data_IF_092976924146
#
_entry.id   IF_092976924146
#
_cell.length_a   1.000
_cell.length_b   1.000
_cell.length_c   1.000
_cell.angle_alpha   90.00
_cell.angle_beta   90.00
_cell.angle_gamma   90.00
#
_symmetry.space_group_name_H-M   'P 1'
#
loop_
_entity.id
_entity.type
_entity.pdbx_description
1 polymer ?
#
# COMPACT_ATOMS: atom_id res chain seq x y z
N UNK A 1 -34.29 27.57 34.83
CA UNK A 1 -33.52 28.80 34.01
C UNK A 1 -33.35 28.34 32.68
N UNK A 2 -33.96 29.09 31.76
CA UNK A 2 -34.45 28.69 29.89
C UNK A 2 -32.92 29.72 29.73
N UNK A 3 -32.13 29.75 28.68
CA UNK A 3 -31.64 30.41 28.08
C UNK A 3 -31.77 30.21 26.17
N UNK A 4 -32.40 31.20 25.84
CA UNK A 4 -32.54 31.20 24.32
C UNK A 4 -31.41 31.76 23.76
N UNK A 5 -30.97 30.88 22.57
CA UNK A 5 -29.95 31.38 21.64
C UNK A 5 -30.79 31.61 20.48
N UNK A 6 -30.27 32.85 20.19
CA UNK A 6 -31.14 33.53 18.82
C UNK A 6 -30.02 33.64 17.46
N UNK A 7 -30.43 33.06 16.51
CA UNK A 7 -29.54 33.39 15.49
C UNK A 7 -29.07 34.16 14.86
N UNK A 8 -27.82 33.88 13.86
CA UNK A 8 -27.56 34.67 12.73
C UNK A 8 -27.44 34.21 11.37
N UNK A 9 -27.80 33.98 10.76
CA UNK A 9 -28.33 33.15 9.49
C UNK A 9 -26.99 33.65 8.25
N UNK A 10 -26.22 33.00 7.57
CA UNK A 10 -25.34 33.26 6.58
C UNK A 10 -25.80 34.40 5.36
N UNK A 11 -25.15 35.39 4.81
CA UNK A 11 -25.34 36.20 3.90
C UNK A 11 -24.87 35.54 3.00
N UNK A 12 -25.73 35.65 1.89
CA UNK A 12 -25.50 35.30 0.44
C UNK A 12 -24.65 36.14 -0.45
N UNK A 13 -23.76 35.78 -0.73
CA UNK A 13 -23.31 36.50 -1.66
C UNK A 13 -23.15 36.07 -3.30
N UNK A 14 -23.94 36.91 -4.12
CA UNK A 14 -24.43 37.08 -5.55
C UNK A 14 -23.39 37.71 -6.75
N UNK A 15 -22.13 35.87 -7.02
CA UNK A 15 -20.94 36.87 -8.12
C UNK A 15 -21.73 36.50 -9.14
N UNK A 16 -22.00 37.89 -10.07
CA UNK A 16 -22.22 38.26 -11.60
C UNK A 16 -21.29 37.33 -12.04
N UNK A 17 -21.99 36.60 -13.14
CA UNK A 17 -21.27 35.51 -14.82
C UNK A 17 -21.09 36.72 -15.53
N UNK A 18 -19.82 37.31 -15.68
CA UNK A 18 -19.90 38.13 -17.27
C UNK A 18 -19.62 37.31 -18.25
N UNK A 19 -20.78 37.20 -19.07
CA UNK A 19 -20.40 36.11 -20.37
C UNK A 19 -19.72 37.04 -21.46
N UNK A 20 -18.48 36.84 -22.00
CA UNK A 20 -17.47 37.40 -22.96
C UNK A 20 -18.22 36.59 -24.12
N UNK A 21 -18.78 37.00 -25.22
CA UNK A 21 -18.51 37.00 -26.40
C UNK A 21 -18.08 37.37 -27.77
N UNK A 22 -17.39 36.26 -27.79
CA UNK A 22 -16.20 36.52 -28.51
C UNK A 22 -16.94 35.81 -29.88
N UNK A 23 -16.12 37.18 -30.89
CA UNK A 23 -16.77 37.55 -32.02
C UNK A 23 -15.51 37.05 -33.12
N UNK A 24 -15.79 35.88 -34.04
CA UNK A 24 -15.24 35.39 -35.00
C UNK A 24 -15.21 35.93 -36.05
N UNK A 25 -14.04 36.96 -36.65
CA UNK A 25 -14.00 37.17 -37.86
C UNK A 25 -13.70 36.59 -38.85
N UNK A 26 -14.46 36.19 -39.93
CA UNK A 26 -13.81 35.52 -41.30
C UNK A 26 -13.26 36.60 -41.88
N UNK A 27 -11.81 36.15 -42.19
CA UNK A 27 -11.33 37.07 -43.71
C UNK A 27 -10.90 36.28 -44.92
N UNK A 28 -11.55 36.62 -45.60
CA UNK A 28 -11.53 36.03 -47.11
C UNK A 28 -10.35 36.42 -47.65
N UNK A 29 -9.32 35.58 -48.20
CA UNK A 29 -8.18 36.41 -48.86
C UNK A 29 -7.83 35.59 -50.22
N UNK A 30 -8.52 36.28 -51.56
CA UNK A 30 -8.57 35.51 -52.75
C UNK A 30 -6.91 36.02 -53.01
N UNK A 31 -6.23 35.58 -53.22
CA UNK A 31 -4.91 35.81 -53.88
C UNK A 31 -4.05 34.51 -54.60
N UNK A 32 -4.27 35.06 -56.39
CA UNK A 32 -3.69 34.05 -57.32
C UNK A 32 -2.36 33.63 -56.78
N UNK A 33 -2.31 32.30 -58.01
CA UNK A 33 -0.89 31.89 -57.91
C UNK A 33 0.24 32.33 -58.18
N UNK A 34 1.31 30.91 -57.78
CA UNK A 34 2.37 30.91 -58.61
C UNK A 34 3.00 29.25 -58.04
N UNK A 35 2.96 28.96 -59.88
CA UNK A 35 3.70 27.86 -59.43
C UNK A 35 5.69 27.61 -58.87
N UNK A 36 6.24 27.02 -57.43
CA UNK A 36 6.93 26.50 -57.91
C UNK A 36 7.46 25.33 -57.29
N UNK A 37 8.18 24.24 -57.88
CA UNK A 37 8.73 23.46 -58.02
C UNK A 37 9.78 23.17 -56.77
N UNK A 38 9.31 22.66 -55.61
CA UNK A 38 10.61 22.44 -54.25
C UNK A 38 10.10 21.09 -54.40
N UNK A 39 11.65 20.20 -54.32
CA UNK A 39 11.97 18.88 -54.84
C UNK A 39 11.12 18.33 -52.80
N UNK A 40 10.93 17.25 -53.00
CA UNK A 40 10.14 16.33 -51.59
C UNK A 40 11.30 15.98 -51.26
N UNK A 41 11.83 16.65 -50.04
CA UNK A 41 12.84 15.89 -48.96
C UNK A 41 12.10 14.83 -48.04
N UNK A 42 11.84 13.81 -48.94
CA UNK A 42 11.44 12.31 -47.49
C UNK A 42 12.80 12.62 -46.49
N UNK A 43 12.06 13.24 -45.31
CA UNK A 43 12.62 12.61 -44.07
C UNK A 43 12.00 11.68 -44.02
N UNK A 44 12.89 10.56 -44.03
CA UNK A 44 12.08 9.22 -43.56
C UNK A 44 12.48 8.96 -42.11
N UNK A 45 11.56 9.58 -41.21
CA UNK A 45 11.27 9.28 -39.77
C UNK A 45 11.00 7.64 -39.58
N UNK A 46 12.16 7.08 -39.39
CA UNK A 46 13.00 5.80 -38.98
C UNK A 46 11.91 5.61 -37.67
N UNK A 47 10.66 4.88 -38.31
CA UNK A 47 9.85 4.79 -36.74
C UNK A 47 10.53 3.70 -36.70
N UNK A 48 11.03 3.86 -35.30
CA UNK A 48 11.21 3.06 -34.35
C UNK A 48 10.80 1.63 -34.12
N UNK A 49 10.64 0.55 -34.58
CA UNK A 49 10.23 -0.87 -35.12
C UNK A 49 9.56 -0.93 -32.99
N UNK A 50 8.92 -0.26 -32.44
CA UNK A 50 7.88 -1.06 -31.67
C UNK A 50 8.47 -2.49 -31.00
N UNK A 51 8.94 -3.08 -30.14
CA UNK A 51 9.14 -4.34 -30.07
C UNK A 51 7.66 -5.10 -29.98
N UNK A 52 7.90 -6.22 -30.57
CA UNK A 52 6.51 -6.61 -29.97
C UNK A 52 5.72 -6.98 -29.11
N UNK A 53 4.27 -6.28 -28.88
CA UNK A 53 3.90 -6.32 -27.91
C UNK A 53 3.50 -7.79 -27.52
N UNK A 54 3.84 -8.37 -26.05
CA UNK A 54 3.44 -9.49 -25.35
C UNK A 54 1.81 -9.79 -25.41
N UNK A 55 1.82 -10.76 -25.28
CA UNK A 55 -0.02 -11.47 -25.09
C UNK A 55 -0.03 -11.28 -24.42
N UNK A 56 -1.22 -11.85 -23.38
CA UNK A 56 -1.80 -12.57 -22.20
C UNK A 56 -1.12 -13.48 -22.06
N UNK A 57 -1.46 -14.65 -22.97
CA UNK A 57 -0.84 -15.73 -22.45
C UNK A 57 0.44 -15.78 -22.53
N UNK A 58 1.36 -15.00 -23.09
CA UNK A 58 2.89 -15.07 -22.97
C UNK A 58 3.00 -14.21 -21.57
N UNK A 59 2.77 -13.54 -21.32
CA UNK A 59 2.69 -12.42 -19.79
C UNK A 59 2.21 -13.44 -18.40
N UNK A 60 1.27 -14.00 -18.68
CA UNK A 60 1.13 -15.36 -17.56
C UNK A 60 1.88 -16.28 -17.32
N UNK A 61 2.22 -16.80 -18.99
CA UNK A 61 3.73 -18.01 -18.54
C UNK A 61 4.86 -17.13 -18.41
N UNK A 62 5.40 -15.98 -17.96
CA UNK A 62 6.48 -15.31 -17.69
C UNK A 62 6.78 -15.44 -16.25
N UNK A 63 4.98 -14.64 -15.91
CA UNK A 63 4.90 -14.40 -14.07
C UNK A 63 4.71 -15.31 -13.53
N UNK A 64 4.44 -16.47 -14.42
CA UNK A 64 3.97 -17.89 -13.27
C UNK A 64 4.48 -18.05 -11.64
N UNK A 65 6.02 -18.17 -12.16
CA UNK A 65 6.94 -18.65 -11.21
C UNK A 65 7.06 -17.99 -10.27
N UNK A 66 6.85 -16.41 -10.29
CA UNK A 66 6.30 -15.24 -9.27
C UNK A 66 5.41 -14.69 -8.73
N UNK A 67 4.60 -15.43 -8.98
CA UNK A 67 3.28 -15.81 -8.34
C UNK A 67 3.01 -17.02 -7.10
N UNK A 68 2.29 -15.93 -6.03
CA UNK A 68 2.18 -17.28 -4.89
C UNK A 68 0.96 -17.15 -4.68
N UNK A 69 0.51 -18.19 -3.76
CA UNK A 69 -0.86 -18.12 -2.96
C UNK A 69 -0.47 -17.75 -1.27
N UNK A 70 -1.23 -17.40 -1.06
CA UNK A 70 -0.64 -16.96 0.51
C UNK A 70 -1.89 -17.66 1.43
N UNK A 71 -1.67 -18.08 2.37
CA UNK A 71 -2.50 -18.64 3.54
C UNK A 71 -2.59 -18.19 4.65
N UNK A 72 -3.23 -17.54 5.80
CA UNK A 72 -3.46 -17.57 7.19
C UNK A 72 -4.25 -18.35 7.94
N UNK A 73 -3.86 -18.77 9.06
CA UNK A 73 -4.22 -20.36 9.78
C UNK A 73 -5.18 -19.53 10.86
N UNK A 74 -6.73 -19.63 10.70
CA UNK A 74 -7.65 -19.33 11.82
C UNK A 74 -7.21 -19.89 13.49
N UNK A 75 -7.54 -18.91 14.46
CA UNK A 75 -7.38 -19.65 15.96
C UNK A 75 -7.41 -21.17 15.96
N UNK A 76 -8.25 -22.02 15.07
CA UNK A 76 -8.23 -23.24 15.07
C UNK A 76 -7.41 -24.15 14.45
N UNK A 77 -6.91 -23.37 14.13
CA UNK A 77 -5.32 -24.22 13.26
C UNK A 77 -5.80 -24.83 11.47
N UNK A 78 -7.02 -24.39 11.17
CA UNK A 78 -7.57 -24.32 9.83
C UNK A 78 -7.08 -23.25 8.99
N UNK A 79 -6.80 -23.23 7.45
CA UNK A 79 -6.47 -22.33 6.60
C UNK A 79 -7.82 -21.31 6.77
N UNK A 80 -7.67 -20.12 7.01
CA UNK A 80 -9.05 -19.45 6.68
C UNK A 80 -9.41 -18.30 5.75
N UNK A 81 -8.31 -18.32 5.81
CA UNK A 81 -7.79 -17.07 4.38
C UNK A 81 -6.78 -17.31 3.11
N UNK A 82 -7.03 -17.04 2.25
CA UNK A 82 -6.22 -17.12 0.70
C UNK A 82 -6.58 -16.17 0.36
N UNK A 83 -5.30 -15.31 -0.54
CA UNK A 83 -5.07 -14.60 -1.41
C UNK A 83 -3.83 -15.22 -1.63
N UNK A 84 -3.05 -14.04 -3.03
CA UNK A 84 -2.57 -13.91 -3.91
C UNK A 84 -1.28 -13.01 -2.92
N UNK A 85 -0.09 -13.13 -3.59
CA UNK A 85 1.14 -12.40 -3.18
C UNK A 85 2.28 -12.36 -4.80
N UNK A 86 3.18 -11.66 -4.71
CA UNK A 86 3.94 -11.96 -5.92
C UNK A 86 5.72 -11.22 -5.08
N UNK A 87 6.49 -11.92 -5.79
CA UNK A 87 8.03 -12.13 -5.64
C UNK A 87 8.41 -10.96 -5.87
N UNK A 88 8.76 -10.01 -5.00
CA UNK A 88 10.02 -8.86 -5.26
C UNK A 88 10.97 -8.78 -5.13
N UNK A 89 11.61 -10.00 -4.65
CA UNK A 89 13.62 -10.28 -4.44
C UNK A 89 13.39 -11.96 -4.24
N UNK A 90 14.61 -11.98 -4.74
CA UNK A 90 15.14 -13.36 -5.14
C UNK A 90 15.64 -13.89 -3.42
N UNK A 91 15.28 -13.75 -2.80
CA UNK A 91 16.00 -13.84 -1.49
C UNK A 91 14.53 -14.11 -0.51
N UNK A 92 13.57 -13.70 -1.29
CA UNK A 92 12.19 -14.41 -0.37
C UNK A 92 11.10 -13.73 0.12
N UNK A 93 11.65 -12.26 -0.45
CA UNK A 93 10.86 -11.19 -0.49
C UNK A 93 9.15 -11.43 -1.22
N UNK A 94 8.30 -11.36 -0.44
CA UNK A 94 6.91 -11.59 -1.11
C UNK A 94 6.23 -10.17 -0.71
N UNK A 95 5.39 -9.37 -1.96
CA UNK A 95 4.88 -8.49 -1.69
C UNK A 95 3.46 -8.86 -1.65
N UNK A 96 1.94 -8.10 -1.04
CA UNK A 96 0.70 -8.85 -0.82
C UNK A 96 -0.31 -7.42 0.11
N UNK A 97 -1.52 -7.86 0.23
CA UNK A 97 -1.79 -7.05 1.08
C UNK A 97 -1.76 -7.47 2.35
N UNK A 98 -2.23 -6.33 2.98
CA UNK A 98 -2.15 -6.00 4.46
C UNK A 98 -3.09 -7.43 5.34
N UNK A 99 -4.20 -7.04 4.46
CA UNK A 99 -5.23 -7.67 4.84
C UNK A 99 -5.45 -9.50 4.40
N UNK A 100 -4.46 -10.21 3.43
CA UNK A 100 -4.36 -10.82 3.04
C UNK A 100 -3.57 -11.92 3.82
N UNK A 101 -2.51 -10.95 4.99
CA UNK A 101 -1.78 -11.89 5.82
C UNK A 101 -2.24 -12.33 7.13
N UNK A 102 -3.35 -11.49 7.18
CA UNK A 102 -4.08 -11.34 8.55
C UNK A 102 -2.82 -11.13 9.93
N UNK A 103 -3.71 -10.10 10.64
CA UNK A 103 -2.82 -9.78 12.22
C UNK A 103 -2.83 -10.76 12.85
N UNK A 104 -1.78 -11.17 13.68
CA UNK A 104 -1.23 -11.79 14.42
C UNK A 104 -1.61 -13.52 14.26
N UNK A 105 -1.85 -14.03 12.67
CA UNK A 105 -1.34 -15.22 12.69
C UNK A 105 -0.70 -15.74 12.20
N UNK A 106 -0.71 -16.99 12.13
CA UNK A 106 0.75 -17.87 11.58
C UNK A 106 0.17 -17.66 9.66
N UNK A 107 1.53 -17.34 8.88
CA UNK A 107 1.14 -17.48 7.58
C UNK A 107 1.84 -18.11 6.66
N UNK A 108 1.42 -18.91 5.86
CA UNK A 108 2.65 -19.48 4.73
C UNK A 108 2.20 -19.22 3.26
N UNK A 109 3.22 -19.29 2.39
CA UNK A 109 3.61 -19.10 1.02
C UNK A 109 3.41 -20.14 0.33
N UNK A 110 2.48 -20.94 -0.83
CA UNK A 110 3.02 -21.56 -1.62
C UNK A 110 3.50 -21.15 -2.61
N UNK A 111 4.54 -21.98 -3.57
CA UNK A 111 5.11 -21.45 -4.57
C UNK A 111 3.98 -21.81 -5.80
N UNK A 112 4.63 -22.13 -7.52
CA UNK A 112 4.68 -22.12 -8.73
C UNK A 112 4.35 -23.67 -8.69
N UNK A 113 5.05 -24.07 -7.43
CA UNK A 113 6.41 -25.31 -7.69
C UNK A 113 5.37 -26.32 -6.75
N UNK A 114 4.22 -26.11 -6.21
CA UNK A 114 3.69 -26.48 -5.03
C UNK A 114 4.18 -26.58 -3.65
N UNK A 115 5.68 -26.41 -3.49
CA UNK A 115 6.22 -26.00 -2.29
C UNK A 115 5.35 -25.11 -0.90
N UNK A 116 5.57 -25.70 0.16
CA UNK A 116 4.78 -24.67 0.82
C UNK A 116 5.96 -24.05 1.80
N UNK A 117 6.00 -22.91 2.30
CA UNK A 117 7.21 -22.33 3.23
C UNK A 117 6.41 -21.32 4.29
N UNK A 118 6.45 -21.50 5.63
CA UNK A 118 6.31 -20.71 6.82
C UNK A 118 6.78 -19.72 6.42
N UNK A 119 6.06 -18.19 6.54
CA UNK A 119 6.69 -16.48 6.80
C UNK A 119 7.68 -16.47 8.01
N UNK A 120 8.42 -16.35 7.58
CA UNK A 120 9.66 -15.96 8.86
C UNK A 120 9.87 -14.85 9.15
N UNK A 121 9.27 -13.67 8.71
CA UNK A 121 9.54 -12.60 9.24
C UNK A 121 8.43 -11.43 8.69
N UNK A 122 7.42 -10.56 8.72
CA UNK A 122 6.90 -9.71 8.31
C UNK A 122 8.03 -8.71 7.80
N UNK A 123 8.46 -8.39 6.84
CA UNK A 123 9.93 -7.25 6.46
C UNK A 123 9.30 -6.22 6.39
N UNK A 124 8.00 -5.54 5.86
CA UNK A 124 7.45 -5.00 6.29
C UNK A 124 5.91 -4.86 6.14
N UNK A 125 5.36 -3.52 6.45
CA UNK A 125 3.80 -3.53 6.41
C UNK A 125 3.51 -2.19 6.51
N UNK A 126 2.27 -1.80 6.41
CA UNK A 126 1.57 -0.64 6.58
C UNK A 126 0.28 -0.66 6.19
N UNK A 127 -0.46 -0.76 7.32
CA UNK A 127 -2.24 -1.18 7.61
C UNK A 127 -2.85 -0.27 6.52
N UNK A 128 -2.91 1.19 7.30
CA UNK A 128 -3.55 2.60 6.28
C UNK A 128 -3.55 2.11 4.79
N UNK A 129 -1.92 1.71 4.17
CA UNK A 129 -1.98 1.70 2.74
C UNK A 129 -2.46 0.31 2.74
N UNK A 130 -2.58 -0.67 3.22
CA UNK A 130 -3.11 -2.37 3.02
C UNK A 130 -1.87 -3.21 2.30
N UNK A 131 -0.80 -2.71 2.43
CA UNK A 131 0.14 -3.28 2.00
C UNK A 131 1.33 -3.82 2.86
N UNK A 132 1.70 -5.03 2.40
CA UNK A 132 2.47 -5.74 2.67
C UNK A 132 3.91 -6.22 2.31
N UNK A 133 5.07 -7.08 2.99
CA UNK A 133 6.22 -7.37 2.21
C UNK A 133 5.99 -8.53 3.20
N UNK A 134 6.33 -9.68 2.96
CA UNK A 134 6.91 -11.02 3.81
C UNK A 134 7.71 -11.27 3.21
N UNK A 135 8.41 -12.40 4.06
CA UNK A 135 9.74 -13.06 3.82
C UNK A 135 9.60 -14.36 4.04
N UNK A 136 10.12 -15.09 3.40
CA UNK A 136 10.18 -16.70 3.53
C UNK A 136 11.68 -17.27 3.23
N UNK A 137 12.02 -18.27 4.06
CA UNK A 137 13.53 -18.69 4.02
C UNK A 137 13.91 -19.79 2.59
N UNK A 138 13.85 -18.81 1.69
CA UNK A 138 13.98 -19.46 0.32
C UNK A 138 14.71 -18.38 -0.85
N UNK A 139 15.74 -19.12 -1.38
CA UNK A 139 16.30 -18.13 -2.07
C UNK A 139 16.24 -18.69 -3.64
N UNK A 140 16.58 -17.77 -4.66
CA UNK A 140 16.86 -17.98 -6.08
C UNK A 140 15.16 -18.30 -6.90
N UNK A 141 14.34 -17.23 -6.23
CA UNK A 141 13.27 -16.42 -6.48
C UNK A 141 13.09 -15.75 -7.68
N UNK A 142 11.89 -15.70 -8.87
CA UNK A 142 12.02 -14.93 -9.73
C UNK A 142 11.50 -13.52 -9.32
N UNK A 143 12.20 -12.27 -9.23
CA UNK A 143 11.07 -11.41 -8.91
C UNK A 143 10.61 -11.02 -10.08
N UNK A 144 9.62 -9.98 -9.63
CA UNK A 144 8.81 -9.56 -10.75
C UNK A 144 9.36 -7.73 -10.99
N UNK A 145 9.73 -7.80 -12.43
CA UNK A 145 9.79 -6.02 -12.33
C UNK A 145 8.82 -5.12 -11.91
N UNK A 146 8.65 -4.22 -11.14
CA UNK A 146 7.79 -3.22 -10.66
C UNK A 146 8.05 -1.77 -11.78
N UNK A 147 6.92 -1.53 -12.64
CA UNK A 147 6.69 -0.13 -13.35
C UNK A 147 6.79 0.52 -12.76
N UNK A 148 6.13 1.97 -12.87
CA UNK A 148 5.55 3.37 -12.36
C UNK A 148 4.23 3.74 -12.84
N UNK A 149 3.14 3.85 -11.81
CA UNK A 149 1.65 3.98 -12.30
C UNK A 149 0.70 5.27 -13.22
N UNK A 150 2.22 5.96 -12.65
CA UNK A 150 1.80 7.41 -13.68
C UNK A 150 2.16 7.16 -15.12
N UNK A 151 2.90 6.37 -15.49
CA UNK A 151 3.05 5.75 -16.88
C UNK A 151 1.86 4.83 -17.46
N UNK A 152 0.54 4.38 -16.68
CA UNK A 152 -0.29 4.09 -17.14
C UNK A 152 -1.58 4.94 -17.78
N UNK A 153 -2.04 4.79 -18.98
CA UNK A 153 -2.71 5.84 -19.27
C UNK A 153 -4.41 5.38 -19.00
N UNK A 154 -5.34 6.39 -18.82
CA UNK A 154 -6.75 5.57 -19.19
C UNK A 154 -6.97 4.62 -20.17
N UNK A 155 -7.52 3.87 -20.02
CA UNK A 155 -7.44 3.43 -21.10
C UNK A 155 -6.57 1.89 -21.50
N UNK A 156 -5.74 2.03 -21.31
CA UNK A 156 -4.38 1.04 -21.64
C UNK A 156 -4.73 -0.31 -20.99
N UNK A 157 -4.30 -1.56 -21.82
CA UNK A 157 -4.41 -2.49 -21.48
C UNK A 157 -4.06 -3.09 -20.44
N UNK A 158 -4.27 -4.11 -19.28
CA UNK A 158 -3.71 -4.77 -18.28
C UNK A 158 -4.23 -6.13 -18.05
N UNK A 159 -3.14 -6.75 -17.02
CA UNK A 159 -3.12 -7.81 -16.89
C UNK A 159 -3.58 -7.97 -15.26
N UNK A 160 -4.75 -8.61 -14.82
CA UNK A 160 -5.09 -8.94 -13.22
C UNK A 160 -4.45 -10.49 -13.32
N UNK A 161 -3.59 -10.71 -12.26
CA UNK A 161 -2.97 -12.45 -11.85
C UNK A 161 -3.28 -12.63 -10.27
N UNK A 162 -3.91 -13.66 -10.38
CA UNK A 162 -4.61 -13.85 -8.73
C UNK A 162 -4.80 -15.36 -8.66
N UNK A 163 -5.04 -15.70 -7.61
CA UNK A 163 -5.71 -17.39 -6.84
C UNK A 163 -7.00 -17.51 -6.73
N UNK A 164 -8.08 -17.05 -7.26
CA UNK A 164 -9.74 -16.74 -6.90
C UNK A 164 -9.85 -18.33 -6.54
N UNK A 165 -10.50 -18.51 -5.25
CA UNK A 165 -10.92 -19.10 -4.82
C UNK A 165 -10.11 -20.87 -4.46
N UNK A 166 -8.62 -20.40 -5.17
CA UNK A 166 -8.00 -21.43 -4.75
C UNK A 166 -8.07 -22.34 -6.40
N UNK A 167 -8.41 -21.65 -7.30
CA UNK A 167 -8.35 -22.31 -8.72
C UNK A 167 -7.15 -21.47 -9.20
N UNK A 168 -6.24 -22.33 -9.32
CA UNK A 168 -4.74 -22.04 -9.81
C UNK A 168 -4.36 -20.80 -10.86
N UNK A 169 -4.20 -19.84 -10.47
CA UNK A 169 -3.20 -18.64 -11.37
C UNK A 169 -4.57 -18.05 -12.28
N UNK A 170 -5.44 -17.85 -11.98
CA UNK A 170 -6.58 -17.18 -13.06
C UNK A 170 -5.86 -15.44 -13.29
N UNK A 171 -5.95 -15.85 -14.71
CA UNK A 171 -5.45 -14.36 -15.24
C UNK A 171 -6.68 -13.53 -15.85
N UNK A 172 -6.94 -12.25 -15.93
CA UNK A 172 -7.68 -11.57 -16.18
C UNK A 172 -7.23 -10.48 -16.99
N UNK A 173 -7.31 -10.41 -18.14
CA UNK A 173 -7.05 -8.71 -19.09
C UNK A 173 -8.35 -8.58 -19.02
N UNK A 174 -7.75 -6.49 -18.99
CA UNK A 174 -8.61 -5.88 -19.08
C UNK A 174 -8.30 -4.24 -19.01
N UNK A 175 -8.87 -3.28 -18.65
CA UNK A 175 -8.45 -1.73 -18.95
C UNK A 175 -8.31 -0.77 -17.82
N UNK A 176 -7.21 -0.07 -17.50
CA UNK A 176 -7.43 1.15 -16.72
C UNK A 176 -8.33 1.85 -16.68
N UNK A 177 -8.97 1.94 -15.91
CA UNK A 177 -10.43 3.07 -16.58
C UNK A 177 -10.27 4.54 -15.13
N UNK A 178 -9.81 4.64 -15.34
CA UNK A 178 -8.77 5.75 -14.39
C UNK A 178 -8.06 6.02 -13.41
N UNK A 179 -7.77 6.77 -12.58
CA UNK A 179 -6.68 7.03 -11.09
C UNK A 179 -7.79 7.54 -10.21
N UNK A 180 -7.35 7.23 -8.97
CA UNK A 180 -8.89 8.02 -8.17
C UNK A 180 -8.01 8.32 -6.79
N UNK A 181 -8.44 9.12 -6.28
CA UNK A 181 -7.93 9.31 -4.69
C UNK A 181 -9.01 8.81 -3.70
N UNK A 182 -8.84 7.52 -2.99
CA UNK A 182 -10.10 6.86 -1.92
C UNK A 182 -9.22 7.11 -0.61
N UNK A 183 -9.71 7.77 0.36
CA UNK A 183 -8.82 7.58 1.64
C UNK A 183 -7.52 8.09 2.07
N UNK A 184 -7.54 8.94 1.40
CA UNK A 184 -6.37 9.60 0.69
C UNK A 184 -5.14 8.91 0.07
N UNK A 185 -5.52 7.61 -0.73
CA UNK A 185 -4.78 7.30 -1.72
C UNK A 185 -4.83 6.81 -2.86
N UNK A 186 -3.26 6.95 -3.65
CA UNK A 186 -3.74 6.53 -5.17
C UNK A 186 -4.28 5.12 -5.59
N UNK A 187 -5.38 5.67 -5.99
CA UNK A 187 -5.77 3.78 -6.36
C UNK A 187 -6.03 4.14 -8.37
N UNK A 188 -5.64 2.85 -8.73
CA UNK A 188 -6.37 2.39 -9.94
C UNK A 188 -7.12 2.11 -10.30
N UNK A 189 -8.36 2.70 -11.05
CA UNK A 189 -10.01 2.10 -11.05
C UNK A 189 -9.82 0.94 -12.32
N UNK A 190 -9.83 -0.13 -11.97
CA UNK A 190 -9.75 -0.91 -13.59
C UNK A 190 -11.30 -1.93 -13.75
N UNK A 191 -11.31 -1.87 -15.32
CA UNK A 191 -12.63 -2.47 -15.65
C UNK A 191 -12.33 -3.89 -15.70
N UNK A 192 -12.39 -4.40 -14.87
CA UNK A 192 -11.59 -6.03 -14.23
C UNK A 192 -12.79 -6.31 -13.05
N UNK A 193 -13.57 -7.50 -13.00
CA UNK A 193 -14.06 -8.31 -11.46
C UNK A 193 -12.50 -8.85 -10.81
N UNK A 194 -12.58 -8.02 -9.64
CA UNK A 194 -11.92 -8.62 -8.57
C UNK A 194 -12.44 -9.69 -7.40
N UNK A 195 -12.41 -10.92 -7.89
CA UNK A 195 -12.72 -11.82 -6.85
C UNK A 195 -11.92 -12.07 -5.53
N UNK A 196 -12.52 -12.26 -4.33
CA UNK A 196 -11.79 -12.91 -3.17
C UNK A 196 -10.41 -13.81 -3.40
N UNK A 197 -9.37 -14.01 -3.19
CA UNK A 197 -8.42 -14.63 -3.35
C UNK A 197 -7.43 -13.73 -4.50
N UNK A 198 -7.94 -12.70 -5.28
CA UNK A 198 -6.77 -12.00 -5.89
C UNK A 198 -6.27 -11.09 -5.54
N UNK A 199 -6.59 -10.71 -4.30
CA UNK A 199 -6.32 -9.48 -3.49
C UNK A 199 -5.05 -9.85 -2.96
N UNK A 200 -4.14 -8.61 -3.50
CA UNK A 200 -2.60 -9.00 -3.26
C UNK A 200 -1.82 -9.30 -4.31
N UNK A 201 -2.27 -9.77 -5.17
CA UNK A 201 -1.99 -10.36 -6.63
C UNK A 201 -1.12 -9.21 -7.90
N UNK A 202 -0.29 -9.08 -8.55
CA UNK A 202 -0.03 -7.75 -9.50
C UNK A 202 -0.92 -7.67 -10.12
N UNK A 203 -1.01 -6.15 -10.69
CA UNK A 203 -1.58 -5.99 -12.07
C UNK A 203 -0.25 -5.38 -12.54
N UNK A 204 -0.52 -6.15 -14.06
CA UNK A 204 0.65 -5.49 -15.23
C UNK A 204 0.01 -4.77 -16.32
N UNK A 205 1.04 -4.70 -16.92
CA UNK A 205 1.12 -3.91 -18.36
C UNK A 205 1.63 -4.77 -18.95
N UNK A 206 1.56 -4.64 -20.46
CA UNK A 206 1.56 -5.41 -21.35
C UNK A 206 3.05 -5.97 -21.68
N UNK A 207 3.97 -5.07 -20.79
CA UNK A 207 5.44 -5.90 -20.93
C UNK A 207 5.77 -6.25 -19.46
N UNK A 208 4.79 -6.66 -18.93
CA UNK A 208 5.07 -7.67 -17.79
C UNK A 208 5.18 -6.92 -16.36
N UNK A 209 5.20 -6.03 -16.59
CA UNK A 209 5.68 -4.80 -15.15
C UNK A 209 4.32 -4.59 -14.57
N UNK A 210 4.79 -4.74 -12.92
CA UNK A 210 3.97 -4.41 -11.66
C UNK A 210 3.57 -2.86 -11.89
N UNK A 211 2.83 -2.36 -11.83
CA UNK A 211 1.83 -1.34 -11.67
C UNK A 211 0.69 -1.01 -10.84
N UNK A 212 0.26 -2.24 -10.03
CA UNK A 212 -0.37 -1.88 -8.66
C UNK A 212 -0.55 -2.98 -7.78
N UNK A 213 -1.29 -3.61 -7.09
CA UNK A 213 -1.44 -4.77 -6.12
C UNK A 213 -3.37 -4.57 -6.15
N UNK A 214 -3.44 -5.86 -6.65
CA UNK A 214 -5.45 -5.69 -6.60
C UNK A 214 -5.98 -5.98 -4.83
N UNK A 215 -6.75 -4.94 -4.77
CA UNK A 215 -6.71 -4.60 -3.32
C UNK A 215 -8.41 -5.34 -2.98
N UNK A 216 -9.29 -4.40 -3.60
CA UNK A 216 -10.85 -4.57 -3.22
C UNK A 216 -11.59 -4.65 -4.89
N UNK A 217 -12.90 -4.84 -4.68
CA UNK A 217 -14.05 -4.39 -6.10
C UNK A 217 -15.02 -3.55 -5.23
N UNK A 218 -15.57 -2.69 -6.11
CA UNK A 218 -16.56 -2.29 -6.02
C UNK A 218 -17.84 -3.11 -5.48
N UNK A 219 -18.26 -2.24 -4.26
CA UNK A 219 -19.95 -3.32 -3.65
C UNK A 219 -21.11 -2.49 -4.81
N UNK A 220 -20.54 -1.75 -4.93
CA UNK A 220 -22.07 -0.70 -5.90
C UNK A 220 -21.89 -1.33 -7.56
N UNK A 221 -20.82 -1.41 -8.01
CA UNK A 221 -20.57 -1.23 -9.21
C UNK A 221 -20.28 -2.60 -9.49
N UNK A 222 -20.73 -3.31 -10.07
CA UNK A 222 -20.02 -4.60 -10.76
C UNK A 222 -19.43 -4.65 -11.78
N UNK A 223 -18.13 -5.39 -12.16
CA UNK A 223 -17.21 -5.51 -12.96
C UNK A 223 -16.12 -4.14 -12.73
N UNK A 224 -16.29 -3.31 -11.47
CA UNK A 224 -15.25 -2.57 -10.92
C UNK A 224 -14.50 -2.74 -10.23
N UNK A 225 -12.94 -3.33 -10.18
CA UNK A 225 -11.76 -3.71 -8.94
C UNK A 225 -10.77 -2.17 -9.01
N UNK A 226 -10.04 -2.58 -7.96
CA UNK A 226 -9.50 -1.64 -7.78
C UNK A 226 -7.87 -1.79 -7.49
N UNK A 227 -6.73 -1.34 -8.08
CA UNK A 227 -5.82 -1.77 -7.18
C UNK A 227 -4.76 -0.17 -6.52
N UNK A 228 -3.69 -1.06 -5.59
CA UNK A 228 -3.19 0.45 -5.10
C UNK A 228 -1.90 -0.12 -5.85
N UNK A 229 -1.73 1.62 -6.14
CA UNK A 229 -0.29 2.06 -6.90
C UNK A 229 1.24 1.42 -6.14
N UNK A 230 1.99 0.93 -7.19
CA UNK A 230 2.83 -0.03 -6.69
C UNK A 230 3.96 1.10 -6.29
N UNK A 231 4.07 2.69 -6.39
CA UNK A 231 4.54 3.27 -5.96
C UNK A 231 4.90 3.59 -4.36
N UNK A 232 3.35 2.85 -3.78
CA UNK A 232 3.26 3.24 -2.72
C UNK A 232 3.60 1.98 -1.69
N UNK A 233 4.47 0.90 -2.76
CA UNK A 233 5.36 -0.32 -1.70
C UNK A 233 6.85 0.29 -1.36
N UNK A 234 7.28 1.39 -2.46
CA UNK A 234 8.38 1.86 -2.59
C UNK A 234 9.01 2.26 -0.80
N UNK A 235 8.29 2.91 -0.14
CA UNK A 235 8.83 3.30 1.04
C UNK A 235 9.22 1.92 1.79
N UNK A 236 8.36 1.57 1.83
CA UNK A 236 8.19 0.00 3.12
C UNK A 236 9.48 -0.95 2.10
N UNK A 237 9.77 -0.91 1.00
CA UNK A 237 10.76 -1.30 0.44
C UNK A 237 12.53 -0.68 0.95
N UNK A 238 12.23 0.50 0.75
CA UNK A 238 13.44 1.52 1.07
C UNK A 238 13.95 1.43 2.70
N UNK A 239 12.53 1.73 3.87
CA UNK A 239 12.87 1.42 5.07
C UNK A 239 11.61 0.59 5.75
N UNK A 240 11.89 -0.48 5.10
CA UNK A 240 11.71 -1.56 6.34
C UNK A 240 10.87 -1.21 7.76
N UNK A 241 10.22 -2.13 8.17
CA UNK A 241 9.87 -2.22 9.63
C UNK A 241 9.73 -3.52 9.66
N UNK A 242 10.70 -4.18 10.00
CA UNK A 242 10.49 -5.94 10.45
C UNK A 242 9.74 -6.41 11.55
N UNK A 243 8.88 -7.59 11.90
CA UNK A 243 8.48 -7.55 12.33
C UNK A 243 8.98 -9.62 12.21
N UNK A 244 9.63 -10.12 13.51
CA UNK A 244 9.57 -11.49 13.46
C UNK A 244 8.54 -11.70 13.53
N UNK A 245 8.41 -13.50 13.16
CA UNK A 245 7.31 -13.90 12.84
C UNK A 245 6.58 -14.60 14.77
N UNK A 246 7.68 -14.84 15.37
CA UNK A 246 6.74 -15.00 16.90
C UNK A 246 6.27 -13.98 17.83
N UNK A 247 6.73 -12.56 17.59
CA UNK A 247 6.66 -11.13 17.60
C UNK A 247 5.36 -10.89 16.95
N UNK A 248 5.05 -11.09 15.56
CA UNK A 248 3.79 -11.05 14.64
C UNK A 248 2.60 -11.89 15.54
N UNK A 249 2.86 -12.97 15.68
CA UNK A 249 2.21 -14.06 16.38
C UNK A 249 1.77 -13.43 17.75
N UNK A 250 2.28 -12.76 18.23
CA UNK A 250 1.97 -12.48 20.07
C UNK A 250 0.74 -11.50 20.09
N UNK A 251 -0.07 -11.94 20.89
CA UNK A 251 -0.81 -11.03 21.44
C UNK A 251 -0.97 -10.95 22.91
N UNK A 252 -1.35 -9.74 23.86
CA UNK A 252 -1.63 -9.84 24.89
C UNK A 252 -0.92 -9.29 25.45
N UNK A 253 -0.52 -9.48 26.27
CA UNK A 253 0.49 -8.26 27.67
C UNK A 253 2.05 -8.62 27.04
N UNK A 254 2.68 -7.47 27.43
CA UNK A 254 4.19 -7.10 26.70
C UNK A 254 4.78 -8.18 27.47
N UNK A 255 5.74 -8.86 26.89
CA UNK A 255 6.90 -9.63 27.40
C UNK A 255 7.57 -8.51 28.57
N UNK A 256 7.67 -9.12 29.66
CA UNK A 256 8.19 -8.40 30.90
C UNK A 256 10.21 -8.97 30.92
N UNK A 257 10.32 -9.46 29.78
CA UNK A 257 11.67 -10.22 29.35
C UNK A 257 12.66 -8.63 28.51
N UNK A 258 11.62 -8.20 27.99
CA UNK A 258 11.88 -7.54 26.60
C UNK A 258 11.44 -5.55 27.37
N UNK A 259 9.92 -5.86 27.99
CA UNK A 259 9.86 -4.50 28.31
C UNK A 259 9.49 -3.99 30.04
N UNK A 260 9.81 -3.18 30.45
CA UNK A 260 9.06 -2.66 31.37
C UNK A 260 8.38 -1.39 31.51
N UNK A 261 7.15 -1.82 32.23
CA UNK A 261 5.78 -0.34 31.96
C UNK A 261 6.09 0.21 33.70
N UNK A 262 5.73 1.26 33.53
CA UNK A 262 5.54 2.53 34.64
C UNK A 262 4.41 3.00 34.06
N UNK A 263 4.01 3.55 35.23
CA UNK A 263 2.58 4.94 35.54
C UNK A 263 1.16 4.45 35.17
N UNK A 264 1.37 2.64 35.38
CA UNK A 264 -0.23 2.54 35.48
C UNK A 264 -0.89 2.51 34.46
N UNK A 265 -0.93 2.87 32.97
CA UNK A 265 -1.55 2.42 31.64
C UNK A 265 -1.73 0.93 31.26
N UNK A 266 -2.59 0.64 30.66
CA UNK A 266 -2.14 -0.71 30.44
C UNK A 266 -1.63 -0.54 28.70
N UNK A 267 -0.37 -1.28 28.90
CA UNK A 267 0.26 -1.85 27.79
C UNK A 267 -0.09 -3.04 27.43
N UNK A 268 -0.17 -3.46 26.05
CA UNK A 268 -0.80 -4.84 25.37
C UNK A 268 0.36 -4.29 24.24
N UNK A 269 0.71 -5.86 23.64
CA UNK A 269 0.78 -6.35 22.18
C UNK A 269 0.56 -6.80 21.27
N UNK A 270 0.27 -6.44 20.32
CA UNK A 270 -0.44 -7.15 18.86
C UNK A 270 0.47 -6.96 17.30
N UNK A 271 0.75 -8.35 16.92
CA UNK A 271 1.11 -8.48 15.25
C UNK A 271 2.33 -7.02 15.29
N UNK A 272 3.26 -7.36 16.22
CA UNK A 272 4.73 -6.68 16.54
C UNK A 272 4.05 -5.22 17.02
N UNK A 273 3.14 -4.37 16.69
CA UNK A 273 2.76 -3.36 17.38
C UNK A 273 2.33 -3.61 19.14
N UNK A 274 2.75 -2.21 20.06
CA UNK A 274 3.08 -1.62 21.48
C UNK A 274 1.32 -0.72 21.60
N UNK A 275 0.76 -0.81 22.14
CA UNK A 275 -0.78 -0.14 22.04
C UNK A 275 -0.82 0.20 23.92
N UNK A 276 -1.11 1.19 24.23
CA UNK A 276 -1.31 1.67 25.53
C UNK A 276 -3.15 2.49 25.66
N UNK A 277 -3.52 1.78 26.29
CA UNK A 277 -4.87 2.48 26.83
C UNK A 277 -4.68 2.91 28.50
N UNK A 278 -5.56 4.05 28.48
CA UNK A 278 -5.75 4.76 29.93
C UNK A 278 -4.50 5.69 30.00
N UNK A 279 -4.78 6.93 31.00
CA UNK A 279 -4.31 7.46 31.53
C UNK A 279 -3.21 7.19 32.81
N UNK A 280 -2.07 7.64 32.49
CA UNK A 280 -0.94 6.70 33.46
C UNK A 280 -1.07 7.69 34.85
N UNK A 281 -0.35 7.56 35.68
CA UNK A 281 0.18 7.94 36.92
C UNK A 281 1.33 8.82 36.97
N UNK A 282 1.89 8.91 36.13
CA UNK A 282 3.13 9.67 36.12
C UNK A 282 3.13 10.99 35.83
N UNK A 283 3.92 12.25 36.45
CA UNK A 283 3.44 13.57 35.55
C UNK A 283 2.58 13.67 34.20
N UNK A 284 1.73 14.59 34.87
CA UNK A 284 1.15 15.18 33.29
C UNK A 284 0.15 13.81 32.50
N UNK A 285 -0.27 12.80 33.48
CA UNK A 285 -0.62 12.12 33.18
C UNK A 285 0.08 10.85 32.22
N UNK A 286 1.26 10.59 32.71
CA UNK A 286 2.17 9.65 31.98
C UNK A 286 2.83 8.35 31.81
N UNK A 287 2.72 7.56 30.94
CA UNK A 287 3.17 6.21 31.54
C UNK A 287 4.05 5.44 30.26
N UNK A 288 5.25 4.91 30.72
CA UNK A 288 6.31 4.95 29.88
C UNK A 288 6.49 3.16 29.96
N UNK A 289 6.83 3.09 28.68
CA UNK A 289 6.95 1.51 28.08
C UNK A 289 8.87 1.74 27.58
N UNK A 290 9.50 0.94 28.60
CA UNK A 290 11.23 1.01 28.52
C UNK A 290 11.64 -0.29 27.98
N UNK A 291 12.57 -0.24 27.06
CA UNK A 291 13.05 -1.72 26.78
C UNK A 291 13.55 -1.89 27.52
N UNK A 292 13.81 -3.04 28.33
CA UNK A 292 14.77 -3.72 29.08
C UNK A 292 16.70 -4.12 28.82
N UNK A 293 16.69 -4.50 26.76
CA UNK A 293 17.42 -4.44 26.44
C UNK A 293 18.55 -3.29 26.32
N UNK A 294 19.74 -3.15 26.30
CA UNK A 294 20.41 -2.06 25.78
C UNK A 294 20.35 -1.98 24.57
N UNK A 295 20.60 -0.47 24.62
CA UNK A 295 20.29 0.08 23.24
C UNK A 295 21.44 -0.25 22.18
N UNK A 296 21.88 -0.50 20.96
CA UNK A 296 23.03 -0.52 20.22
C UNK A 296 24.25 0.08 20.45
N UNK A 297 25.48 -0.12 19.93
CA UNK A 297 26.64 1.25 20.42
C UNK A 297 26.30 2.10 19.60
N UNK A 298 26.89 3.33 19.62
CA UNK A 298 26.82 4.77 18.74
C UNK A 298 27.46 4.45 18.07
N UNK A 299 27.08 5.00 16.70
CA UNK A 299 25.83 5.97 16.09
C UNK A 299 24.42 4.90 16.01
N UNK A 300 23.49 5.52 16.43
CA UNK A 300 22.18 4.51 16.04
C UNK A 300 21.26 5.64 15.68
N UNK A 301 20.32 4.99 14.62
CA UNK A 301 19.16 5.53 15.60
C UNK A 301 17.70 4.77 15.84
N UNK A 302 16.99 6.07 16.24
CA UNK A 302 16.04 5.37 16.75
C UNK A 302 14.59 6.04 15.95
N UNK A 303 13.97 5.13 15.32
CA UNK A 303 12.31 5.41 14.91
C UNK A 303 11.54 4.77 15.73
N UNK A 304 10.01 5.65 15.63
CA UNK A 304 9.01 5.08 16.02
C UNK A 304 7.59 5.98 15.59
N UNK A 305 6.72 4.39 15.03
CA UNK A 305 5.45 4.87 14.16
C UNK A 305 4.58 5.36 15.52
N UNK A 306 3.78 6.23 15.51
CA UNK A 306 3.09 6.15 16.60
C UNK A 306 1.60 7.09 15.57
N UNK A 307 0.30 6.63 16.10
CA UNK A 307 -0.78 6.53 15.85
C UNK A 307 -1.54 6.74 17.30
N UNK A 308 -2.20 8.29 17.11
CA UNK A 308 -3.21 8.85 18.32
C UNK A 308 -4.68 8.24 17.65
N UNK A 309 -5.06 7.40 18.44
CA UNK A 309 -6.77 6.87 18.54
C UNK A 309 -7.24 8.58 19.20
N UNK A 310 -6.76 9.37 19.88
CA UNK A 310 -7.05 10.24 20.41
C UNK A 310 -7.08 11.55 20.64
N UNK A 311 -7.84 12.60 20.26
CA UNK A 311 -7.42 13.94 19.62
C UNK A 311 -6.71 14.72 21.08
N UNK A 312 -6.98 14.53 22.03
CA UNK A 312 -6.18 15.25 23.20
C UNK A 312 -5.13 14.27 23.64
N UNK A 313 -4.98 13.48 22.82
CA UNK A 313 -3.81 12.50 23.94
C UNK A 313 -2.00 12.84 22.94
N UNK A 314 -1.22 12.40 23.74
CA UNK A 314 0.10 12.66 22.85
C UNK A 314 0.84 11.20 23.43
N UNK A 315 1.54 10.63 22.47
CA UNK A 315 1.92 9.58 22.25
C UNK A 315 4.15 9.78 21.74
N UNK A 316 4.84 9.27 21.99
CA UNK A 316 5.70 9.46 21.18
C UNK A 316 7.11 8.63 21.83
N UNK A 317 8.86 8.83 21.98
CA UNK A 317 10.00 8.40 22.01
C UNK A 317 10.48 8.74 23.01
N UNK A 318 11.15 7.79 24.34
CA UNK A 318 11.80 8.25 25.11
C UNK A 318 13.12 7.73 25.24
N UNK A 319 14.55 8.41 25.12
CA UNK A 319 14.96 7.98 25.07
C UNK A 319 16.42 8.64 26.34
N UNK A 320 17.39 7.87 26.13
CA UNK A 320 18.41 8.34 27.47
C UNK A 320 17.71 8.26 28.80
N UNK A 321 16.55 7.28 28.74
CA UNK A 321 16.36 6.88 30.39
C UNK A 321 16.72 6.05 31.40
N UNK A 322 16.76 6.90 32.15
CA UNK A 322 17.76 6.26 33.56
C UNK A 322 16.10 6.08 35.16
N UNK A 323 15.30 4.79 34.43
CA UNK A 323 14.66 4.53 35.26
C UNK A 323 12.93 5.70 34.55
N UNK A 324 11.94 5.72 35.73
CA UNK A 324 10.89 6.61 34.80
C UNK A 324 11.13 8.03 34.72
N UNK A 325 12.08 8.69 35.93
CA UNK A 325 11.50 10.25 36.32
C UNK A 325 12.96 10.88 35.62
N UNK A 326 14.31 10.12 35.01
CA UNK A 326 14.79 11.23 33.93
C UNK A 326 14.83 10.32 33.08
N UNK A 327 14.69 11.08 31.31
CA UNK A 327 14.71 10.94 30.17
C UNK A 327 14.82 11.60 29.30
N UNK A 328 14.98 12.05 28.34
CA UNK A 328 14.46 12.77 27.02
C UNK A 328 13.25 12.20 26.44
N UNK A 329 12.61 12.83 25.59
CA UNK A 329 11.57 12.50 25.32
C UNK A 329 10.76 13.43 24.11
N UNK A 330 10.43 12.76 23.16
CA UNK A 330 10.10 13.70 22.08
C UNK A 330 8.42 13.02 21.87
N UNK A 331 7.30 13.94 21.91
CA UNK A 331 6.31 13.80 21.97
C UNK A 331 5.34 14.67 20.67
N UNK A 332 4.94 14.14 19.79
CA UNK A 332 3.84 15.13 18.89
C UNK A 332 2.58 14.54 19.25
N UNK A 333 1.92 15.98 19.25
CA UNK A 333 0.31 15.81 20.06
C UNK A 333 -0.38 15.63 18.51
N UNK A 334 -1.65 15.25 18.83
CA UNK A 334 -2.74 15.28 17.53
C UNK A 334 -3.17 16.66 17.29
N UNK A 335 -2.74 17.35 16.37
CA UNK A 335 -3.29 18.83 15.88
C UNK A 335 -3.33 19.61 16.54
N UNK A 336 -2.08 19.80 17.52
CA UNK A 336 -1.47 20.97 18.23
C UNK A 336 -0.22 21.38 18.14
#
# INVERSE_FOLDING_TARGET
MTIRNDGAGPKKHRGERRIQCLAIALALFHSTGARADEPARATGEKLAAEAPRKTVESIAKEVRDSIVTIRFQGRGGSDQGLGTGFVIGADGLIASNYHVIGEARPVSVELADGSRHDVTEIHASDRAADLAIVRIARQGLAPLALGAPETLADGAEVVAVGNPHGLERSVVAGRVSGKREIDGRSMIQLAIPIEPGNSGGPLLDMEGKVHGILTMKSLVTPFLGFAIGIDQLQPLIDKPNPVAIDRWLTIGTLDAGEWTTTGGARWRQRAGRIGVEGTGTGFGGRSLCLATTEPPPLPHDLAVWVKLDDEDGAAGLVFAADGADRHYGFYPTAGK
#
